data_IF_261385219814
#
_entry.id   IF_261385219814
#
_cell.length_a   1.000
_cell.length_b   1.000
_cell.length_c   1.000
_cell.angle_alpha   90.00
_cell.angle_beta   90.00
_cell.angle_gamma   90.00
#
_symmetry.space_group_name_H-M   'P 1'
#
loop_
_entity.id
_entity.type
_entity.pdbx_description
1 polymer ?
#
# COMPACT_ATOMS: atom_id res chain seq x y z
N UNK A 1 -4.98 -11.45 -3.45
CA UNK A 1 -6.54 -11.54 -3.62
C UNK A 1 -7.43 -11.30 -2.95
N UNK A 2 -8.55 -10.63 -3.14
CA UNK A 2 -9.82 -9.67 -2.88
C UNK A 2 -10.32 -11.03 -1.71
N UNK A 3 -10.98 -10.33 -0.68
CA UNK A 3 -11.81 -11.26 -0.09
C UNK A 3 -13.02 -11.74 -1.07
N UNK A 4 -13.71 -12.53 -1.13
CA UNK A 4 -14.72 -12.88 -1.77
C UNK A 4 -15.90 -12.92 -0.48
N UNK A 5 -17.09 -12.24 -0.32
CA UNK A 5 -18.50 -12.15 -0.10
C UNK A 5 -19.84 -12.17 -0.93
N UNK A 6 -20.79 -12.94 -0.52
CA UNK A 6 -22.08 -12.52 -0.73
C UNK A 6 -22.81 -11.30 -0.52
N UNK A 7 -23.13 -10.28 -0.91
CA UNK A 7 -23.65 -9.07 -0.13
C UNK A 7 -24.17 -9.17 1.44
N UNK A 8 -25.13 -10.23 1.75
CA UNK A 8 -25.53 -10.16 3.13
C UNK A 8 -24.55 -10.86 4.11
N UNK A 9 -23.42 -11.58 3.52
CA UNK A 9 -22.19 -11.91 4.28
C UNK A 9 -21.28 -10.86 4.60
N UNK A 10 -21.45 -9.97 4.19
CA UNK A 10 -20.27 -8.98 4.08
C UNK A 10 -21.23 -7.72 5.17
N UNK A 11 -22.43 -7.44 4.77
CA UNK A 11 -23.30 -6.92 5.77
C UNK A 11 -23.51 -7.06 6.82
N UNK A 12 -23.45 -8.54 7.22
CA UNK A 12 -23.43 -9.31 8.71
C UNK A 12 -22.54 -9.47 9.45
N UNK A 13 -21.17 -9.59 8.56
CA UNK A 13 -19.75 -9.32 9.18
C UNK A 13 -19.24 -8.09 9.75
N UNK A 14 -19.82 -6.55 9.02
CA UNK A 14 -19.78 -5.64 9.60
C UNK A 14 -20.24 -5.23 10.50
N UNK A 15 -21.81 -5.97 10.08
CA UNK A 15 -22.53 -5.37 11.57
C UNK A 15 -22.35 -5.89 13.08
N UNK A 16 -22.02 -7.32 12.93
CA UNK A 16 -21.75 -8.03 14.04
C UNK A 16 -20.49 -7.18 14.68
N UNK A 17 -19.51 -6.72 13.96
CA UNK A 17 -18.26 -6.43 14.05
C UNK A 17 -18.80 -4.72 14.60
N UNK A 18 -19.26 -4.37 15.77
CA UNK A 18 -19.45 -2.85 15.88
C UNK A 18 -19.84 -2.35 14.58
N UNK A 19 -20.28 -2.32 13.40
CA UNK A 19 -20.24 -1.16 12.14
C UNK A 19 -18.98 -1.08 11.51
N UNK A 20 -18.39 -2.01 11.56
CA UNK A 20 -16.71 -1.86 11.38
C UNK A 20 -16.38 -3.06 10.57
N UNK A 21 -15.07 -2.45 9.80
CA UNK A 21 -14.45 -3.68 9.09
C UNK A 21 -12.97 -3.58 9.11
N UNK A 22 -11.93 -4.48 9.23
CA UNK A 22 -10.67 -4.51 9.68
C UNK A 22 -10.13 -4.95 8.39
N UNK A 23 -9.19 -4.44 7.48
CA UNK A 23 -8.55 -4.93 6.68
C UNK A 23 -6.79 -5.03 7.21
N UNK A 24 -6.37 -6.23 6.73
CA UNK A 24 -4.59 -6.59 7.40
C UNK A 24 -4.29 -6.28 5.58
N UNK A 25 -2.42 -5.32 5.97
CA UNK A 25 -1.98 -5.21 4.77
C UNK A 25 -0.52 -5.60 5.22
N UNK A 26 0.39 -6.04 4.10
CA UNK A 26 1.59 -5.88 4.32
C UNK A 26 2.50 -4.83 3.98
N UNK A 27 2.62 -3.55 3.90
CA UNK A 27 3.80 -2.43 3.72
C UNK A 27 4.91 -2.91 3.62
N UNK A 28 5.86 -2.38 2.39
CA UNK A 28 7.03 -2.48 2.45
C UNK A 28 7.43 -0.97 2.29
N UNK A 29 8.53 -1.06 3.17
CA UNK A 29 9.44 0.30 3.36
C UNK A 29 10.63 0.12 3.53
N UNK A 30 11.45 1.48 2.46
CA UNK A 30 12.75 1.28 2.47
C UNK A 30 12.69 2.21 4.09
N UNK A 31 13.66 2.07 4.42
CA UNK A 31 14.52 2.59 5.51
C UNK A 31 16.09 2.83 5.39
N UNK A 32 16.62 3.88 5.65
CA UNK A 32 17.89 4.67 5.68
C UNK A 32 18.75 3.56 7.06
N UNK A 33 19.38 3.18 6.91
CA UNK A 33 20.49 2.79 8.53
C UNK A 33 21.25 3.79 8.64
N UNK A 34 21.16 4.86 9.66
CA UNK A 34 21.49 6.25 10.23
C UNK A 34 23.07 5.51 10.43
N UNK A 35 23.24 5.01 11.02
CA UNK A 35 24.90 4.23 11.59
C UNK A 35 25.91 4.33 10.04
N UNK A 36 25.15 3.50 9.11
CA UNK A 36 25.53 3.57 7.57
C UNK A 36 25.80 5.02 6.95
N UNK A 37 24.65 5.66 7.25
CA UNK A 37 24.58 6.89 6.70
C UNK A 37 25.69 8.20 7.49
N UNK A 38 25.78 7.79 8.39
CA UNK A 38 27.14 8.79 9.03
C UNK A 38 28.37 7.98 8.86
N UNK A 39 28.40 7.00 8.89
CA UNK A 39 29.92 6.43 8.33
C UNK A 39 30.46 6.95 7.26
N UNK A 40 28.92 6.59 6.15
CA UNK A 40 29.66 7.28 4.51
C UNK A 40 30.22 8.80 4.69
N UNK A 41 29.40 10.05 5.79
CA UNK A 41 29.79 11.10 5.82
C UNK A 41 31.59 10.99 6.32
N UNK A 42 31.50 10.34 7.40
CA UNK A 42 32.98 10.32 7.53
C UNK A 42 34.32 9.51 6.78
N UNK A 43 33.55 8.24 6.37
CA UNK A 43 34.34 7.87 4.94
C UNK A 43 34.65 8.36 3.92
N UNK A 44 34.03 9.96 3.42
CA UNK A 44 33.94 10.93 2.38
C UNK A 44 35.45 11.88 2.58
N UNK A 45 35.30 12.02 4.03
CA UNK A 45 36.04 13.09 4.41
C UNK A 45 37.16 12.52 4.55
N UNK A 46 37.67 10.76 5.39
CA UNK A 46 38.75 10.13 5.06
C UNK A 46 39.30 10.43 3.62
N UNK A 47 38.45 9.87 2.86
CA UNK A 47 39.14 9.39 1.37
C UNK A 47 39.45 10.67 0.61
N UNK A 48 38.88 11.42 1.31
CA UNK A 48 39.43 13.34 0.11
C UNK A 48 40.72 13.53 0.81
N UNK A 49 40.98 12.93 2.09
CA UNK A 49 42.29 13.45 2.64
C UNK A 49 43.33 12.44 2.65
N UNK A 50 43.21 10.91 2.10
CA UNK A 50 43.87 10.04 1.93
C UNK A 50 43.92 10.44 0.32
N UNK A 51 43.40 10.95 -0.56
CA UNK A 51 43.83 11.31 -2.47
C UNK A 51 44.85 12.62 -2.39
N UNK A 52 44.75 13.40 -1.22
CA UNK A 52 45.69 14.72 -1.06
C UNK A 52 46.88 13.80 -0.16
N UNK A 53 46.58 12.72 0.23
CA UNK A 53 48.13 12.16 0.58
C UNK A 53 48.55 11.19 -0.50
N UNK A 54 47.73 10.29 -1.43
CA UNK A 54 47.72 9.75 -2.50
C UNK A 54 49.38 10.68 -3.52
N UNK A 55 48.96 12.23 -3.89
CA UNK A 55 49.11 13.21 -4.86
C UNK A 55 50.94 13.52 -4.03
N UNK A 56 51.37 13.38 -3.26
CA UNK A 56 52.26 13.26 -2.36
C UNK A 56 53.53 12.84 -3.34
N UNK A 57 54.39 13.91 -3.41
CA UNK A 57 55.23 13.16 -3.87
C UNK A 57 57.15 13.75 -3.15
N UNK A 58 58.07 13.01 -3.16
CA UNK A 58 59.30 13.49 -2.45
C UNK A 58 59.82 15.07 -2.62
N UNK A 59 59.95 15.76 -1.74
CA UNK A 59 60.38 17.44 -2.06
C UNK A 59 59.20 18.04 -2.75
N UNK A 60 57.41 17.36 -3.04
CA UNK A 60 56.98 18.15 -3.87
C UNK A 60 56.21 19.70 -2.82
N UNK A 61 56.38 19.11 -1.45
CA UNK A 61 55.86 19.87 -0.66
C UNK A 61 56.69 19.83 0.75
N UNK A 62 56.17 21.36 1.34
CA UNK A 62 57.29 21.24 2.81
C UNK A 62 57.00 20.56 3.66
N UNK A 63 58.20 20.01 5.00
CA UNK A 63 57.71 19.10 5.66
C UNK A 63 56.58 19.33 6.92
N UNK A 64 56.36 20.97 7.01
CA UNK A 64 55.34 21.53 7.96
C UNK A 64 53.78 21.05 6.89
N UNK A 65 53.97 21.48 6.05
CA UNK A 65 52.49 20.75 4.36
C UNK A 65 52.00 19.55 4.75
N UNK A 66 53.46 18.42 4.64
CA UNK A 66 52.82 16.94 4.87
C UNK A 66 52.62 17.03 6.11
N UNK A 67 53.24 17.32 7.34
CA UNK A 67 52.75 16.91 8.92
C UNK A 67 51.13 17.85 8.65
N UNK A 68 50.68 18.66 8.73
CA UNK A 68 49.17 18.83 8.44
C UNK A 68 48.62 17.84 7.48
N UNK A 69 49.40 17.72 6.68
CA UNK A 69 48.31 16.83 5.94
C UNK A 69 47.91 15.55 6.64
N UNK A 70 48.97 14.63 6.85
CA UNK A 70 49.04 13.59 7.98
C UNK A 70 48.29 14.08 8.72
N UNK A 71 48.67 14.84 9.90
CA UNK A 71 47.52 15.12 11.15
C UNK A 71 46.19 14.75 10.54
N UNK A 72 45.43 15.98 9.68
CA UNK A 72 44.31 15.87 8.99
C UNK A 72 43.51 14.50 8.68
N UNK A 73 44.79 13.97 8.07
CA UNK A 73 44.42 12.53 7.73
C UNK A 73 43.65 11.37 8.92
N UNK A 74 44.56 11.26 9.66
CA UNK A 74 44.66 10.58 11.26
C UNK A 74 43.62 11.28 11.78
N UNK A 75 43.47 12.01 11.57
CA UNK A 75 42.15 13.14 12.37
C UNK A 75 40.53 12.27 12.01
N UNK A 76 40.78 12.23 10.89
CA UNK A 76 39.35 11.94 9.73
C UNK A 76 39.25 10.43 9.74
N UNK A 77 40.78 9.79 10.05
CA UNK A 77 40.83 8.27 10.28
C UNK A 77 40.14 8.13 11.78
N UNK A 78 40.53 8.28 12.50
CA UNK A 78 40.00 8.70 13.74
C UNK A 78 38.39 8.58 14.25
N UNK A 79 38.12 9.67 13.17
CA UNK A 79 36.41 10.06 13.44
C UNK A 79 35.68 8.95 12.49
N UNK A 80 36.31 8.43 12.03
CA UNK A 80 35.34 7.51 10.99
C UNK A 80 35.56 6.42 11.48
N UNK A 81 36.44 5.62 12.21
CA UNK A 81 36.79 4.27 13.63
C UNK A 81 35.52 4.67 14.12
N UNK A 82 35.41 6.29 14.98
CA UNK A 82 34.08 6.21 15.93
C UNK A 82 33.28 6.03 15.23
N UNK A 83 33.22 6.70 14.00
CA UNK A 83 31.46 6.75 13.72
C UNK A 83 30.89 4.59 13.64
N UNK A 84 32.34 4.47 13.19
CA UNK A 84 31.71 2.99 12.93
C UNK A 84 31.38 2.42 13.98
N UNK A 85 31.46 2.16 14.95
CA UNK A 85 31.19 1.60 16.52
C UNK A 85 29.70 1.02 16.07
N UNK A 86 29.25 1.76 15.81
CA UNK A 86 27.28 1.83 16.09
C UNK A 86 26.90 0.69 14.78
N UNK A 87 27.98 0.55 13.61
CA UNK A 87 27.39 -0.38 12.46
C UNK A 87 27.71 -1.56 12.71
N UNK A 88 25.92 -2.46 12.39
CA UNK A 88 26.08 -3.64 13.03
C UNK A 88 25.70 -4.85 11.42
N UNK A 89 26.09 -4.22 10.52
CA UNK A 89 26.08 -4.79 8.87
C UNK A 89 27.56 -5.81 8.60
N UNK A 90 27.61 -6.54 8.90
CA UNK A 90 28.87 -7.80 8.89
C UNK A 90 30.11 -7.20 7.59
N UNK A 91 29.55 -7.18 6.47
CA UNK A 91 30.05 -6.87 4.94
C UNK A 91 30.92 -5.55 4.90
N UNK A 92 29.92 -4.54 5.73
CA UNK A 92 30.41 -3.18 6.03
C UNK A 92 31.34 -3.17 7.18
N UNK A 93 31.62 -3.65 8.19
CA UNK A 93 32.43 -4.33 9.33
C UNK A 93 33.81 -4.69 8.97
N UNK A 94 33.70 -5.43 8.08
CA UNK A 94 34.78 -6.52 7.66
C UNK A 94 35.84 -5.48 6.91
N UNK A 95 35.21 -4.58 6.17
CA UNK A 95 36.22 -3.48 5.64
C UNK A 95 36.54 -2.75 6.61
N UNK A 96 36.07 -2.14 7.28
CA UNK A 96 36.34 -1.68 8.40
C UNK A 96 37.40 -2.42 9.50
N UNK A 97 37.59 -3.49 9.26
CA UNK A 97 38.51 -4.27 10.19
C UNK A 97 39.23 -4.57 9.32
N UNK A 98 39.82 -4.81 7.93
CA UNK A 98 40.61 -4.46 6.90
C UNK A 98 41.33 -3.28 7.14
N UNK A 99 41.14 -2.12 6.92
CA UNK A 99 41.73 -1.06 7.64
C UNK A 99 42.17 -0.91 8.80
N UNK A 100 41.88 -1.64 9.99
CA UNK A 100 42.21 -0.98 10.87
C UNK A 100 43.65 -1.90 10.95
N UNK A 101 43.57 -3.60 10.68
CA UNK A 101 44.45 -4.29 10.37
C UNK A 101 45.63 -3.69 9.19
N UNK A 102 45.53 -3.18 8.74
CA UNK A 102 46.08 -2.68 7.74
C UNK A 102 46.74 -1.24 8.66
N UNK A 103 46.44 -0.63 9.48
CA UNK A 103 47.18 0.01 10.81
C UNK A 103 47.91 -0.61 11.20
N UNK A 104 47.64 -1.50 12.11
CA UNK A 104 48.23 -2.37 12.88
C UNK A 104 49.61 -2.94 12.36
N UNK A 105 49.21 -3.56 11.05
CA UNK A 105 50.63 -4.37 10.40
C UNK A 105 51.77 -3.47 10.29
N UNK A 106 50.83 -2.22 9.89
CA UNK A 106 52.44 -0.68 9.53
C UNK A 106 52.66 -0.41 10.85
N UNK A 107 52.54 -0.56 12.17
CA UNK A 107 52.40 0.25 13.10
C UNK A 107 54.32 0.31 13.64
N UNK A 108 55.10 -0.40 13.36
CA UNK A 108 56.74 -0.29 13.25
C UNK A 108 57.35 0.44 12.61
N UNK A 109 56.47 1.25 11.04
CA UNK A 109 56.56 1.50 10.30
C UNK A 109 56.03 3.14 10.32
N UNK A 110 54.74 3.17 10.95
CA UNK A 110 54.04 5.02 11.36
C UNK A 110 54.70 5.37 12.65
N UNK A 111 55.63 4.22 13.65
CA UNK A 111 56.32 5.01 14.96
C UNK A 111 57.30 5.45 14.33
N UNK A 112 58.08 4.88 13.17
CA UNK A 112 59.23 5.76 12.61
C UNK A 112 58.82 7.22 12.35
N UNK A 113 57.57 7.49 12.21
CA UNK A 113 57.52 9.10 11.04
C UNK A 113 57.40 9.39 12.86
N UNK A 114 56.41 8.99 13.56
CA UNK A 114 56.07 9.53 14.76
C UNK A 114 54.39 9.61 14.83
N UNK A 115 53.87 8.28 13.95
CA UNK A 115 52.68 8.55 14.55
C UNK A 115 52.16 7.14 15.53
N UNK A 116 51.48 6.99 16.64
CA UNK A 116 51.37 6.35 17.50
C UNK A 116 50.19 5.96 17.64
N UNK A 117 49.36 5.20 18.35
CA UNK A 117 48.09 4.73 18.89
C UNK A 117 48.35 4.77 20.17
N UNK A 118 47.75 5.97 20.84
CA UNK A 118 47.20 6.61 21.95
C UNK A 118 45.80 5.88 22.08
N UNK A 119 45.70 5.28 23.42
CA UNK A 119 44.57 4.93 23.82
C UNK A 119 43.24 4.75 22.54
N UNK A 120 43.97 3.90 21.39
CA UNK A 120 43.02 3.27 20.64
C UNK A 120 42.90 4.30 19.05
N UNK A 121 43.27 5.38 19.44
CA UNK A 121 43.60 6.95 18.65
C UNK A 121 44.75 7.04 17.98
N UNK A 122 44.70 7.10 16.68
CA UNK A 122 46.29 7.28 15.72
C UNK A 122 46.57 9.28 16.11
N UNK A 123 47.59 9.17 16.42
CA UNK A 123 48.19 10.98 16.72
C UNK A 123 49.38 11.13 16.12
N UNK A 124 49.87 12.22 15.90
CA UNK A 124 51.23 12.03 15.29
C UNK A 124 52.40 13.34 16.53
N UNK A 125 53.49 12.56 16.58
CA UNK A 125 54.15 13.39 17.25
C UNK A 125 55.00 14.45 16.33
N UNK A 126 55.03 15.77 16.47
CA UNK A 126 55.51 16.86 15.52
C UNK A 126 57.05 16.82 15.90
N UNK A 127 57.48 16.54 17.22
CA UNK A 127 59.05 16.47 16.89
C UNK A 127 59.85 14.84 16.40
N UNK A 128 58.92 13.75 16.48
CA UNK A 128 59.69 12.89 16.00
C UNK A 128 59.56 12.64 14.52
N UNK A 129 58.32 13.29 13.82
CA UNK A 129 57.75 13.77 12.84
C UNK A 129 58.87 15.04 11.65
N UNK A 130 59.25 15.69 12.68
CA UNK A 130 60.23 16.75 12.36
C UNK A 130 61.80 15.87 11.98
N UNK A 131 62.01 14.83 13.13
CA UNK A 131 63.48 14.37 12.01
C UNK A 131 63.28 13.34 11.58
N UNK A 132 62.18 12.72 11.20
CA UNK A 132 62.27 11.53 10.38
C UNK A 132 62.51 11.29 9.69
N UNK A 133 63.26 10.77 8.73
CA UNK A 133 64.27 10.03 7.63
C UNK A 133 62.95 10.49 6.09
N UNK A 134 63.53 11.03 5.15
CA UNK A 134 62.48 11.02 3.93
C UNK A 134 61.94 9.44 2.94
N UNK A 135 63.32 8.43 3.85
CA UNK A 135 62.91 7.33 3.05
C UNK A 135 61.61 6.47 4.42
N UNK A 136 62.02 6.61 5.25
CA UNK A 136 60.65 5.94 6.23
C UNK A 136 59.18 7.03 5.70
N UNK A 137 59.26 8.04 5.45
CA UNK A 137 57.88 9.01 4.77
C UNK A 137 57.37 8.11 3.83
N UNK A 138 58.22 7.99 2.72
CA UNK A 138 58.11 7.39 1.62
C UNK A 138 57.85 5.81 1.32
N UNK A 139 57.92 5.59 2.12
CA UNK A 139 57.73 4.19 2.17
C UNK A 139 55.99 3.70 2.75
N UNK A 140 55.64 5.00 3.54
CA UNK A 140 54.24 4.88 3.95
C UNK A 140 53.20 5.71 2.84
N UNK A 141 53.83 6.74 2.62
CA UNK A 141 53.11 7.06 1.48
C UNK A 141 53.50 6.92 -0.30
N UNK A 142 54.26 6.49 -0.66
CA UNK A 142 54.80 6.19 -1.90
C UNK A 142 54.76 4.67 -2.37
N UNK A 143 53.85 4.41 -3.63
CA UNK A 143 54.07 3.55 -4.45
C UNK A 143 53.27 2.20 -4.15
N UNK A 144 52.96 1.27 -4.94
CA UNK A 144 51.82 0.51 -4.96
C UNK A 144 51.43 -0.29 -3.32
N UNK A 145 52.32 -0.79 -2.53
CA UNK A 145 52.34 -1.24 -1.43
C UNK A 145 52.25 -0.26 -0.47
N UNK A 146 52.25 0.76 -0.06
CA UNK A 146 52.53 1.79 0.73
C UNK A 146 50.66 1.66 1.22
N UNK A 147 51.06 2.04 3.01
CA UNK A 147 49.93 2.20 3.66
C UNK A 147 48.88 2.71 2.80
N UNK A 148 49.24 4.27 2.77
CA UNK A 148 48.44 5.23 1.89
C UNK A 148 47.56 4.34 0.17
N UNK A 149 47.96 3.81 -0.36
CA UNK A 149 47.73 2.99 -1.41
C UNK A 149 46.46 1.96 -1.28
N UNK A 150 47.14 1.32 -0.60
CA UNK A 150 46.33 0.21 0.67
C UNK A 150 44.71 0.58 1.02
N UNK A 151 45.15 1.76 2.04
CA UNK A 151 44.60 2.15 2.39
C UNK A 151 42.99 2.99 1.43
N UNK A 152 43.54 3.52 0.59
CA UNK A 152 42.76 3.94 -0.65
C UNK A 152 42.06 2.54 -1.28
N UNK A 153 42.18 1.73 -1.48
CA UNK A 153 41.79 0.47 -1.93
C UNK A 153 40.69 -0.08 -1.09
N UNK A 154 40.73 -0.39 0.36
CA UNK A 154 39.98 -0.49 1.08
C UNK A 154 38.63 0.52 1.45
N UNK A 155 39.16 1.93 1.58
CA UNK A 155 37.99 3.10 1.23
C UNK A 155 37.16 2.92 0.30
N UNK A 156 37.44 2.67 -0.88
CA UNK A 156 36.78 2.11 -1.98
C UNK A 156 35.48 1.03 -2.07
N UNK A 157 36.15 0.22 -1.61
CA UNK A 157 35.63 -1.00 -1.04
C UNK A 157 34.34 -0.77 0.21
N UNK A 158 34.83 -0.10 0.92
CA UNK A 158 34.23 0.49 2.28
C UNK A 158 32.90 1.30 1.66
N UNK A 159 33.19 2.33 0.61
CA UNK A 159 31.93 3.47 0.26
C UNK A 159 31.04 2.37 -0.70
N UNK A 160 31.62 1.28 -1.75
CA UNK A 160 30.76 0.42 -2.12
C UNK A 160 29.68 -0.54 -1.46
N UNK A 161 30.08 -1.00 -0.51
CA UNK A 161 30.15 -2.12 0.35
C UNK A 161 28.83 -1.36 1.61
N UNK A 162 28.68 -0.15 2.02
CA UNK A 162 27.95 1.17 2.60
C UNK A 162 27.09 1.45 1.74
N UNK A 163 26.88 2.06 0.47
CA UNK A 163 26.10 2.36 -0.81
C UNK A 163 25.60 1.21 -0.49
N UNK A 164 25.59 -0.02 -0.71
CA UNK A 164 24.42 -1.36 -0.42
C UNK A 164 23.94 -1.70 0.54
N UNK A 165 24.20 -1.35 1.85
CA UNK A 165 23.82 -1.75 2.32
C UNK A 165 22.91 -0.20 4.09
N UNK A 166 22.97 1.04 2.90
CA UNK A 166 22.46 2.11 3.72
C UNK A 166 20.84 2.35 3.72
N UNK A 167 20.17 1.17 2.59
CA UNK A 167 18.95 0.79 2.29
C UNK A 167 18.56 -0.58 2.80
N UNK A 168 17.20 -0.64 3.58
CA UNK A 168 16.64 -1.82 3.85
C UNK A 168 15.61 -1.68 3.42
N UNK A 169 14.72 -2.82 2.92
CA UNK A 169 13.63 -2.77 2.88
C UNK A 169 12.75 -3.69 4.02
N UNK A 170 12.06 -3.49 4.87
CA UNK A 170 11.20 -3.56 6.03
C UNK A 170 10.00 -3.54 6.09
N UNK A 171 9.58 -4.88 6.17
CA UNK A 171 8.07 -5.43 5.77
C UNK A 171 7.11 -5.18 7.29
N UNK A 172 6.16 -3.75 7.37
CA UNK A 172 5.34 -4.02 8.41
C UNK A 172 4.08 -4.65 8.21
N UNK A 173 3.37 -5.12 9.33
CA UNK A 173 2.01 -5.36 9.18
C UNK A 173 1.06 -4.42 9.78
N UNK A 174 0.21 -3.94 8.65
CA UNK A 174 -0.81 -2.80 9.07
C UNK A 174 -1.88 -3.05 8.63
N UNK A 175 -2.86 -2.29 10.14
CA UNK A 175 -4.34 -2.67 10.02
C UNK A 175 -5.10 -1.49 9.50
N UNK A 176 -6.12 -1.46 8.96
CA UNK A 176 -6.95 -0.20 8.75
C UNK A 176 -8.56 -0.47 9.03
N UNK A 177 -8.95 -0.04 9.99
CA UNK A 177 -10.78 -0.46 10.36
C UNK A 177 -11.47 0.62 9.56
N UNK A 178 -12.22 0.59 8.88
CA UNK A 178 -13.41 1.13 8.32
C UNK A 178 -14.65 1.12 8.93
N UNK A 179 -15.29 2.18 9.26
CA UNK A 179 -16.26 2.84 10.68
C UNK A 179 -17.48 2.69 8.89
N UNK A 180 -18.54 2.19 9.62
CA UNK A 180 -19.82 2.33 8.93
C UNK A 180 -21.16 3.20 9.44
N UNK A 181 -21.69 3.72 9.27
CA UNK A 181 -23.29 4.24 9.72
C UNK A 181 -24.10 2.91 9.81
N UNK A 182 -25.09 2.94 10.43
CA UNK A 182 -26.10 1.85 10.30
C UNK A 182 -27.01 2.50 9.37
N UNK A 183 -27.11 3.44 8.67
CA UNK A 183 -28.03 4.18 7.81
C UNK A 183 -27.59 3.28 6.53
N UNK A 184 -26.22 3.36 6.49
CA UNK A 184 -25.74 3.25 5.12
C UNK A 184 -25.62 1.46 5.08
N UNK A 185 -25.33 0.94 6.34
CA UNK A 185 -25.69 -0.92 6.01
C UNK A 185 -26.88 -1.36 5.81
N UNK A 186 -28.32 -0.07 6.42
CA UNK A 186 -29.24 -0.38 5.58
C UNK A 186 -29.96 0.02 4.39
N UNK A 187 -28.97 1.03 3.72
CA UNK A 187 -29.18 1.40 2.61
C UNK A 187 -28.63 -0.06 1.43
N UNK A 188 -27.51 -0.32 1.93
CA UNK A 188 -26.93 -1.60 1.04
C UNK A 188 -27.48 -2.90 1.41
N UNK A 189 -28.77 -3.08 2.41
CA UNK A 189 -29.57 -4.03 3.09
C UNK A 189 -30.36 -4.16 1.82
N UNK A 190 -30.98 -3.18 1.80
CA UNK A 190 -32.44 -3.10 0.50
C UNK A 190 -32.16 -2.96 -1.03
N UNK A 191 -30.51 -2.81 -0.95
CA UNK A 191 -30.11 -3.00 -2.42
C UNK A 191 -30.13 -4.21 -2.67
N UNK A 192 -29.57 -4.88 -1.69
CA UNK A 192 -29.49 -6.23 -2.03
C UNK A 192 -30.67 -7.19 -1.78
N UNK A 193 -31.85 -6.80 -0.65
CA UNK A 193 -33.33 -7.31 -1.30
C UNK A 193 -34.26 -6.73 -2.47
N UNK A 194 -34.04 -5.76 -3.02
CA UNK A 194 -34.33 -5.34 -3.75
C UNK A 194 -33.69 -6.32 -4.99
N UNK A 195 -31.94 -6.52 -5.30
CA UNK A 195 -31.51 -7.10 -6.20
C UNK A 195 -32.53 -8.96 -6.08
N UNK A 196 -32.29 -8.90 -4.92
CA UNK A 196 -33.04 -10.74 -4.43
C UNK A 196 -34.45 -10.83 -5.30
N UNK A 197 -35.50 -9.57 -4.59
CA UNK A 197 -36.68 -9.87 -5.34
C UNK A 197 -36.60 -9.57 -6.96
N UNK A 198 -35.77 -9.08 -7.54
CA UNK A 198 -35.59 -8.96 -8.93
C UNK A 198 -35.55 -10.49 -9.97
N UNK A 199 -34.15 -11.08 -8.87
CA UNK A 199 -33.68 -12.53 -9.21
C UNK A 199 -35.20 -13.27 -9.18
N UNK A 200 -36.23 -13.54 -8.16
CA UNK A 200 -37.36 -14.07 -7.69
C UNK A 200 -38.22 -13.94 -9.16
N UNK A 201 -38.66 -12.34 -9.11
CA UNK A 201 -39.63 -12.35 -10.38
C UNK A 201 -39.12 -12.83 -11.59
N UNK A 202 -37.70 -12.74 -11.85
CA UNK A 202 -37.19 -13.08 -13.43
C UNK A 202 -37.79 -14.60 -13.27
N UNK A 203 -37.61 -15.47 -12.03
CA UNK A 203 -37.63 -16.86 -11.72
C UNK A 203 -39.20 -16.90 -12.48
N UNK A 204 -40.15 -16.20 -11.74
CA UNK A 204 -41.64 -16.50 -11.71
C UNK A 204 -42.25 -15.98 -12.94
N UNK A 205 -41.15 -15.75 -13.82
CA UNK A 205 -42.09 -14.91 -15.03
C UNK A 205 -42.54 -16.65 -15.68
N UNK A 206 -41.53 -17.41 -16.16
CA UNK A 206 -41.69 -18.63 -16.98
C UNK A 206 -43.32 -19.11 -16.65
N UNK A 207 -43.67 -18.91 -14.99
CA UNK A 207 -45.16 -19.18 -14.51
C UNK A 207 -46.24 -18.36 -14.41
N UNK A 208 -45.62 -17.36 -14.62
CA UNK A 208 -47.01 -16.35 -14.94
C UNK A 208 -47.37 -16.56 -16.82
N UNK A 209 -46.19 -16.76 -17.68
CA UNK A 209 -46.03 -16.56 -19.19
C UNK A 209 -47.06 -18.32 -19.28
N UNK A 210 -46.89 -19.03 -18.61
CA UNK A 210 -47.90 -20.41 -18.76
C UNK A 210 -48.65 -20.21 -18.37
N UNK A 211 -49.81 -19.47 -18.02
CA UNK A 211 -50.86 -19.38 -17.40
C UNK A 211 -51.10 -19.62 -15.89
N UNK A 212 -50.27 -19.78 -15.29
CA UNK A 212 -50.58 -19.79 -13.74
C UNK A 212 -50.60 -18.81 -13.04
N UNK A 213 -51.42 -17.68 -13.41
CA UNK A 213 -51.17 -16.39 -13.09
C UNK A 213 -52.30 -16.18 -11.84
N UNK A 214 -53.41 -17.20 -11.81
CA UNK A 214 -54.17 -17.66 -10.85
C UNK A 214 -54.20 -18.75 -10.00
N UNK A 215 -52.64 -19.41 -9.99
CA UNK A 215 -52.16 -20.12 -8.98
C UNK A 215 -51.91 -19.47 -7.83
N UNK A 216 -52.59 -19.62 -6.46
CA UNK A 216 -51.89 -18.74 -5.37
C UNK A 216 -50.76 -18.69 -4.79
N UNK A 217 -50.14 -19.98 -4.79
CA UNK A 217 -48.50 -19.88 -4.94
C UNK A 217 -47.58 -18.97 -5.91
N UNK A 218 -48.28 -18.85 -6.71
CA UNK A 218 -47.19 -18.03 -7.78
C UNK A 218 -48.03 -16.82 -7.46
N UNK A 219 -48.81 -16.24 -6.99
CA UNK A 219 -49.77 -14.84 -6.82
C UNK A 219 -49.25 -14.50 -5.49
N UNK A 220 -48.85 -15.45 -4.43
CA UNK A 220 -48.23 -15.19 -3.22
C UNK A 220 -46.68 -14.81 -3.52
N UNK A 221 -45.87 -15.31 -4.55
CA UNK A 221 -44.60 -15.26 -4.65
C UNK A 221 -44.01 -14.27 -5.29
N UNK A 222 -45.08 -13.50 -6.32
CA UNK A 222 -44.67 -13.25 -7.10
C UNK A 222 -45.29 -11.36 -6.19
N UNK A 223 -46.44 -11.06 -5.29
CA UNK A 223 -47.03 -9.61 -4.63
C UNK A 223 -46.00 -9.81 -3.62
N UNK A 224 -45.48 -10.87 -2.99
CA UNK A 224 -44.38 -10.57 -2.41
C UNK A 224 -43.19 -10.58 -2.81
N UNK A 225 -42.65 -10.27 -3.81
CA UNK A 225 -41.83 -9.59 -4.54
C UNK A 225 -41.98 -8.77 -5.13
N UNK A 226 -42.51 -8.36 -5.24
CA UNK A 226 -42.91 -6.30 -5.65
C UNK A 226 -42.90 -5.94 -4.24
N UNK A 227 -43.80 -6.67 -3.19
CA UNK A 227 -43.61 -5.46 -1.60
C UNK A 227 -42.06 -5.41 -1.64
N UNK A 228 -41.27 -6.26 -1.69
CA UNK A 228 -39.95 -6.36 -1.57
C UNK A 228 -39.54 -5.14 -2.05
N UNK A 229 -39.50 -5.15 -3.86
CA UNK A 229 -38.92 -3.96 -4.19
C UNK A 229 -39.39 -2.61 -4.34
N UNK A 230 -40.88 -2.78 -3.95
CA UNK A 230 -40.85 -1.52 -3.81
C UNK A 230 -40.62 -0.88 -2.48
N UNK A 231 -40.74 -1.61 -1.32
CA UNK A 231 -40.18 -1.22 -0.13
C UNK A 231 -38.85 -0.87 0.16
N UNK A 232 -37.92 -2.04 -1.03
CA UNK A 232 -36.69 -1.90 -1.01
C UNK A 232 -36.00 -0.56 -1.92
N UNK A 233 -37.20 -0.14 -2.71
CA UNK A 233 -37.34 1.30 -3.79
C UNK A 233 -37.08 2.44 -2.92
N UNK A 234 -37.89 2.41 -2.45
CA UNK A 234 -38.76 3.77 -1.20
C UNK A 234 -37.34 4.03 -0.18
N UNK A 235 -36.42 3.11 0.39
CA UNK A 235 -35.31 3.44 0.68
C UNK A 235 -33.93 3.90 -0.12
N UNK A 236 -33.73 3.07 -1.41
CA UNK A 236 -32.64 3.17 -2.25
C UNK A 236 -33.24 4.34 -2.60
N UNK A 237 -34.29 4.77 -2.85
CA UNK A 237 -34.20 6.77 -3.52
C UNK A 237 -33.69 7.48 -2.67
N UNK A 238 -33.71 6.94 -1.38
CA UNK A 238 -33.20 8.46 -0.34
C UNK A 238 -31.84 8.18 -0.21
N UNK A 239 -30.96 7.53 -1.24
CA UNK A 239 -29.22 7.51 -1.26
C UNK A 239 -28.99 9.18 -1.22
N UNK A 240 -28.01 9.43 -0.82
CA UNK A 240 -27.74 10.51 -1.95
C UNK A 240 -27.05 10.10 -3.70
N UNK A 241 -27.09 10.96 -4.41
CA UNK A 241 -26.46 11.24 -5.60
C UNK A 241 -24.45 10.77 -5.30
N UNK A 242 -24.55 11.15 -4.30
CA UNK A 242 -22.73 11.43 -3.80
C UNK A 242 -22.28 10.18 -3.00
N UNK A 243 -23.54 9.65 -2.37
CA UNK A 243 -22.80 8.19 -2.03
C UNK A 243 -23.03 7.16 -3.29
N UNK A 244 -23.93 7.36 -4.13
CA UNK A 244 -23.80 6.24 -5.34
C UNK A 244 -24.69 6.86 -6.52
N UNK A 245 -24.21 7.13 -7.56
CA UNK A 245 -25.08 7.66 -8.84
C UNK A 245 -25.30 6.56 -9.60
N UNK A 246 -25.26 5.42 -9.04
CA UNK A 246 -26.56 4.11 -9.07
C UNK A 246 -27.74 4.47 -8.68
N UNK A 247 -27.54 4.74 -8.00
CA UNK A 247 -29.19 5.22 -7.10
C UNK A 247 -29.69 6.82 -7.84
N UNK A 248 -29.17 7.40 -8.63
CA UNK A 248 -29.94 8.34 -9.38
C UNK A 248 -30.28 7.26 -10.87
N UNK A 249 -29.29 6.45 -11.53
CA UNK A 249 -29.81 5.55 -12.48
C UNK A 249 -30.83 4.38 -12.11
N UNK A 250 -31.31 4.09 -11.44
CA UNK A 250 -32.11 3.19 -10.23
C UNK A 250 -33.40 4.28 -10.81
N UNK A 251 -33.70 5.29 -10.09
CA UNK A 251 -34.72 6.63 -10.02
C UNK A 251 -35.26 6.35 -11.88
N UNK A 252 -33.95 7.08 -12.34
CA UNK A 252 -34.83 7.52 -13.80
C UNK A 252 -35.00 5.95 -14.39
N UNK A 253 -34.71 4.68 -14.18
CA UNK A 253 -34.96 3.40 -15.25
C UNK A 253 -36.41 3.39 -14.68
N UNK A 254 -36.70 3.37 -13.13
CA UNK A 254 -38.20 3.58 -12.86
C UNK A 254 -39.30 4.60 -13.43
N UNK A 255 -38.64 5.74 -13.32
CA UNK A 255 -39.40 6.53 -14.14
C UNK A 255 -39.70 6.15 -15.78
N UNK A 256 -38.81 6.24 -16.32
CA UNK A 256 -39.38 5.46 -17.71
C UNK A 256 -40.08 4.20 -17.53
N UNK A 257 -40.19 3.27 -17.13
CA UNK A 257 -41.15 2.24 -16.82
C UNK A 257 -42.19 2.19 -16.35
N UNK A 258 -42.71 3.59 -15.84
CA UNK A 258 -43.67 3.85 -14.79
C UNK A 258 -44.95 3.09 -15.46
N UNK A 259 -45.38 3.21 -17.09
CA UNK A 259 -47.04 2.57 -17.01
C UNK A 259 -46.61 1.40 -16.84
N UNK A 260 -45.44 0.94 -17.58
CA UNK A 260 -45.45 -0.44 -17.32
C UNK A 260 -45.57 -1.35 -16.04
N UNK A 261 -44.55 -0.87 -15.00
CA UNK A 261 -44.79 -1.01 -13.78
C UNK A 261 -46.24 -0.58 -13.19
N UNK A 262 -46.78 0.49 -13.24
CA UNK A 262 -48.17 0.39 -13.07
C UNK A 262 -49.56 -0.79 -13.73
N UNK A 263 -48.99 -1.69 -14.50
CA UNK A 263 -49.64 -2.44 -15.24
C UNK A 263 -49.61 -4.31 -14.83
N UNK A 264 -48.57 -3.90 -13.74
CA UNK A 264 -48.33 -5.07 -13.19
C UNK A 264 -48.17 -4.74 -11.38
N UNK A 265 -49.12 -3.63 -10.97
CA UNK A 265 -49.53 -3.46 -9.75
C UNK A 265 -48.13 -2.87 -8.52
N UNK A 266 -47.12 -1.89 -9.59
CA UNK A 266 -46.01 -0.84 -9.20
C UNK A 266 -46.76 0.10 -10.02
N UNK A 267 -46.97 1.16 -8.85
CA UNK A 267 -47.41 2.38 -8.69
C UNK A 267 -45.86 3.33 -8.27
N UNK A 268 -45.68 4.15 -9.35
CA UNK A 268 -44.47 4.77 -9.08
C UNK A 268 -44.69 6.15 -8.91
N UNK A 269 -44.71 6.80 -7.50
CA UNK A 269 -44.78 8.68 -7.67
C UNK A 269 -43.49 9.31 -7.79
N UNK A 270 -43.54 9.60 -8.96
CA UNK A 270 -41.80 10.50 -9.54
C UNK A 270 -41.68 11.67 -8.58
N UNK A 271 -42.79 12.34 -8.18
CA UNK A 271 -42.60 13.51 -6.95
C UNK A 271 -42.53 13.37 -5.63
N UNK A 272 -42.75 12.35 -4.88
CA UNK A 272 -42.42 11.89 -3.35
C UNK A 272 -41.66 10.72 -3.39
N UNK A 273 -40.86 10.37 -5.13
CA UNK A 273 -40.23 9.14 -4.82
C UNK A 273 -40.52 7.86 -4.65
N UNK A 274 -41.64 7.73 -4.60
CA UNK A 274 -42.11 6.49 -3.63
C UNK A 274 -42.61 5.60 -4.52
N UNK A 275 -42.34 4.20 -4.59
CA UNK A 275 -43.52 3.13 -5.04
C UNK A 275 -44.24 2.83 -4.29
N UNK A 276 -45.40 2.23 -4.98
CA UNK A 276 -46.59 1.93 -3.96
C UNK A 276 -47.01 0.20 -4.66
N UNK A 277 -47.41 -0.24 -3.91
CA UNK A 277 -47.90 -1.95 -4.73
C UNK A 277 -49.32 -1.91 -4.63
N UNK A 278 -50.09 -2.16 -5.75
CA UNK A 278 -51.64 -2.70 -5.71
C UNK A 278 -51.72 -4.37 -5.85
N UNK A 279 -51.66 -4.77 -5.29
CA UNK A 279 -51.95 -6.19 -5.53
C UNK A 279 -53.33 -6.90 -5.63
N UNK A 280 -53.91 -6.21 -6.24
CA UNK A 280 -55.53 -6.55 -6.53
C UNK A 280 -55.34 -6.45 -8.32
N UNK A 281 -54.20 -6.10 -9.19
CA UNK A 281 -54.40 -6.32 -10.92
C UNK A 281 -54.16 -7.56 -10.82
N UNK A 282 -55.04 -8.30 -12.12
CA UNK A 282 -55.64 -9.78 -12.21
C UNK A 282 -53.79 -10.17 -13.17
N UNK A 283 -53.57 -10.81 -12.28
CA UNK A 283 -52.34 -11.99 -12.99
C UNK A 283 -52.53 -12.33 -14.41
N UNK A 284 -53.74 -12.41 -14.70
CA UNK A 284 -54.23 -13.88 -15.81
C UNK A 284 -54.22 -12.63 -17.04
N UNK A 285 -54.47 -11.47 -17.15
CA UNK A 285 -54.74 -10.66 -18.27
C UNK A 285 -53.69 -10.83 -19.08
N UNK A 286 -53.51 -9.78 -20.79
CA UNK A 286 -52.62 -10.10 -21.68
C UNK A 286 -51.81 -8.93 -21.57
N UNK A 287 -51.98 -8.16 -20.49
CA UNK A 287 -51.61 -6.85 -20.70
C UNK A 287 -50.64 -6.50 -19.32
N UNK A 288 -51.03 -7.51 -18.19
CA UNK A 288 -50.11 -7.90 -16.93
C UNK A 288 -49.06 -8.71 -17.67
N UNK A 289 -49.34 -9.68 -18.16
CA UNK A 289 -48.07 -11.00 -18.66
C UNK A 289 -47.20 -10.48 -19.60
N UNK A 290 -47.79 -9.34 -20.84
CA UNK A 290 -46.40 -8.64 -21.53
C UNK A 290 -45.30 -7.66 -20.54
N UNK A 291 -46.34 -6.70 -19.80
CA UNK A 291 -45.49 -5.89 -19.12
C UNK A 291 -44.52 -6.48 -18.06
N UNK A 292 -45.39 -7.80 -17.40
CA UNK A 292 -44.79 -8.69 -16.46
C UNK A 292 -43.20 -9.16 -17.49
N UNK A 293 -43.26 -9.87 -18.12
CA UNK A 293 -42.43 -9.97 -19.32
C UNK A 293 -41.39 -9.20 -19.48
N UNK A 294 -41.94 -7.81 -20.45
CA UNK A 294 -40.74 -6.71 -20.94
C UNK A 294 -40.11 -6.27 -19.48
N UNK A 295 -40.77 -6.80 -18.06
CA UNK A 295 -39.86 -5.45 -16.85
C UNK A 295 -38.95 -7.16 -16.44
N UNK A 296 -39.04 -8.18 -16.32
CA UNK A 296 -38.55 -9.05 -15.32
C UNK A 296 -38.16 -10.62 -16.61
N UNK A 297 -38.37 -10.70 -17.72
CA UNK A 297 -38.10 -11.88 -18.28
C UNK A 297 -36.66 -11.79 -18.39
N UNK A 298 -36.05 -13.04 -18.98
CA UNK A 298 -34.84 -13.70 -18.49
C UNK A 298 -34.14 -12.70 -19.50
N UNK A 299 -33.86 -11.91 -20.17
CA UNK A 299 -33.38 -10.76 -20.78
C UNK A 299 -33.79 -8.99 -20.66
N UNK A 300 -34.78 -8.89 -19.97
CA UNK A 300 -35.21 -7.45 -19.64
C UNK A 300 -34.22 -6.84 -19.46
N UNK A 301 -34.34 -5.75 -20.31
CA UNK A 301 -33.54 -4.51 -19.60
C UNK A 301 -33.95 -3.97 -18.02
N UNK A 302 -34.70 -3.90 -17.87
CA UNK A 302 -35.16 -3.56 -17.04
C UNK A 302 -34.54 -4.30 -15.58
N UNK A 303 -35.17 -5.36 -15.39
CA UNK A 303 -34.50 -6.26 -14.30
C UNK A 303 -33.11 -6.37 -14.28
N UNK A 304 -32.46 -6.49 -15.42
CA UNK A 304 -30.86 -6.46 -15.35
C UNK A 304 -29.98 -5.18 -15.37
N UNK A 305 -30.48 -4.20 -15.70
CA UNK A 305 -29.92 -2.98 -15.37
C UNK A 305 -30.01 -2.70 -13.83
N UNK A 306 -31.53 -2.77 -13.65
CA UNK A 306 -31.75 -2.61 -11.93
C UNK A 306 -31.12 -3.46 -10.81
N UNK A 307 -30.90 -4.84 -10.82
CA UNK A 307 -30.17 -5.22 -10.18
C UNK A 307 -28.68 -5.26 -10.54
N UNK A 308 -27.84 -4.89 -12.01
CA UNK A 308 -26.77 -3.73 -11.82
C UNK A 308 -26.47 -2.55 -10.86
N UNK A 309 -27.33 -1.91 -10.92
CA UNK A 309 -27.43 -0.61 -9.88
C UNK A 309 -27.93 -1.00 -9.07
N UNK A 310 -27.99 -2.14 -8.45
CA UNK A 310 -28.31 -2.74 -7.01
C UNK A 310 -26.68 -3.08 -6.55
N UNK A 311 -26.21 -4.06 -7.23
CA UNK A 311 -24.55 -4.54 -6.61
C UNK A 311 -23.49 -3.24 -6.91
N UNK A 312 -23.52 -2.06 -7.70
CA UNK A 312 -23.48 -0.84 -8.06
C UNK A 312 -23.37 -0.07 -6.15
N UNK A 313 -24.81 -0.19 -6.39
CA UNK A 313 -24.98 0.42 -4.66
C UNK A 313 -24.01 -0.11 -4.00
N UNK A 314 -24.25 -1.00 -3.32
CA UNK A 314 -23.71 -2.02 -2.31
C UNK A 314 -22.29 -1.69 -2.24
N UNK A 315 -21.55 -2.03 -3.49
CA UNK A 315 -20.16 -1.31 -3.77
C UNK A 315 -19.61 -0.41 -3.62
N UNK A 316 -20.63 0.66 -3.53
CA UNK A 316 -20.39 2.19 -3.21
C UNK A 316 -20.41 2.65 -2.42
N UNK A 317 -21.57 2.09 -1.39
CA UNK A 317 -22.15 1.94 0.14
C UNK A 317 -20.86 1.68 0.89
N UNK A 318 -20.43 0.30 0.32
CA UNK A 318 -19.74 -0.44 1.72
C UNK A 318 -18.23 -0.32 1.13
N UNK A 319 -18.00 0.57 0.17
CA UNK A 319 -16.69 0.83 -0.30
C UNK A 319 -15.84 0.16 -0.33
N UNK A 320 -16.11 -1.33 -1.20
CA UNK A 320 -15.32 -2.70 -0.94
C UNK A 320 -14.01 -2.56 -1.59
N UNK A 321 -13.95 -1.41 -2.55
CA UNK A 321 -12.20 -1.41 -3.26
C UNK A 321 -11.19 -1.20 -1.90
N UNK A 322 -11.93 -0.46 -1.18
CA UNK A 322 -10.72 0.61 0.27
C UNK A 322 -10.88 -0.69 1.27
N UNK A 323 -11.91 -2.07 1.50
CA UNK A 323 -11.63 -2.91 2.26
C UNK A 323 -11.03 -4.03 1.56
N UNK A 324 -10.32 -4.14 0.62
CA UNK A 324 -9.86 -5.54 -0.63
C UNK A 324 -11.15 -6.63 -0.55
N UNK A 325 -12.43 -5.91 -0.77
CA UNK A 325 -13.02 -7.00 -0.88
C UNK A 325 -13.99 -7.00 -2.01
N UNK A 326 -14.25 -8.38 -2.59
CA UNK A 326 -14.85 -8.07 -4.08
C UNK A 326 -16.42 -9.09 -3.41
N UNK A 327 -17.49 -8.38 -3.90
CA UNK A 327 -18.76 -8.84 -3.92
C UNK A 327 -19.22 -10.08 -4.84
N UNK A 328 -19.66 -11.06 -4.57
CA UNK A 328 -19.71 -12.19 -5.56
C UNK A 328 -21.53 -12.40 -5.73
N UNK A 329 -21.64 -12.44 -6.74
CA UNK A 329 -23.58 -13.10 -6.99
C UNK A 329 -23.90 -13.80 -5.92
N UNK A 330 -24.79 -14.22 -5.58
CA UNK A 330 -25.47 -15.48 -4.64
C UNK A 330 -25.46 -15.97 -5.81
N UNK A 331 -24.72 -17.08 -5.74
CA UNK A 331 -24.97 -18.89 -5.93
C UNK A 331 -26.35 -19.58 -5.05
N UNK A 332 -27.40 -19.57 -6.11
CA UNK A 332 -28.66 -20.06 -5.43
C UNK A 332 -28.57 -21.00 -6.63
#
# INVERSE_FOLDING_TARGET
MAIQYTPIDLINKISKNNYSYTTHRVKKVTETDESIEKLQDKSEALQKKLQKLKRYTSGGISKDMLEKQVTDFLKSYNDMKESSESVTNKDVQKQITKLEKLFADNNKALKKIGIENINGRYALNSKTFAEAKDKNINALLIGHDSLINKADKIMRNLDETAGDAVYSTVTYNTSTTTKYETLDLAYASYATLASSALLTLDKCNTFVQSGNGSNPIVQESVNGSLNYLASSTNIVLRISPEQSSSAKKYYQLCLENKDKLAKIGLNFDSDNKQMTVDDTVDMTTSDYKTAFNELFGSNAAFGTELSAYCKNIVNDILKTSKIDVSIIDEQI
#
